data_IF_303573848639
#
_entry.id   IF_303573848639
#
_cell.length_a   1.000
_cell.length_b   1.000
_cell.length_c   1.000
_cell.angle_alpha   90.00
_cell.angle_beta   90.00
_cell.angle_gamma   90.00
#
_symmetry.space_group_name_H-M   'P 1'
#
loop_
_entity.id
_entity.type
_entity.pdbx_description
1 polymer ?
#
# COMPACT_ATOMS: atom_id res chain seq x y z
N UNK A 1 22.64 -10.51 -21.81
CA UNK A 1 22.15 -9.32 -22.35
C UNK A 1 20.92 -9.37 -20.73
N UNK A 2 20.91 -8.83 -19.72
CA UNK A 2 20.02 -8.92 -18.98
C UNK A 2 18.62 -8.64 -19.51
N UNK A 3 17.72 -10.06 -19.76
CA UNK A 3 16.21 -9.92 -19.96
C UNK A 3 15.57 -9.31 -19.19
N UNK A 4 15.02 -7.92 -19.49
CA UNK A 4 14.08 -7.45 -18.66
C UNK A 4 12.81 -8.00 -18.94
N UNK A 5 12.31 -8.91 -18.30
CA UNK A 5 11.15 -9.16 -18.35
C UNK A 5 9.93 -8.53 -18.35
N UNK A 6 9.40 -8.49 -19.48
CA UNK A 6 7.72 -7.71 -19.94
C UNK A 6 7.42 -8.16 -18.88
N UNK A 7 6.90 -7.29 -17.74
CA UNK A 7 6.00 -6.87 -17.34
C UNK A 7 4.62 -7.12 -17.78
N UNK A 8 3.81 -8.03 -18.54
CA UNK A 8 2.90 -8.40 -19.12
C UNK A 8 1.55 -7.28 -18.66
N UNK A 9 1.26 -6.44 -19.92
CA UNK A 9 0.71 -5.38 -19.72
C UNK A 9 -0.95 -5.99 -18.77
N UNK A 10 -1.56 -6.96 -18.91
CA UNK A 10 -2.33 -7.43 -17.67
C UNK A 10 -2.11 -7.91 -16.40
N UNK A 11 -0.59 -7.87 -15.81
CA UNK A 11 -0.09 -7.69 -14.77
C UNK A 11 0.13 -6.30 -13.79
N UNK A 12 0.41 -5.59 -14.88
CA UNK A 12 0.44 -3.92 -15.03
C UNK A 12 -1.06 -3.72 -14.73
N UNK A 13 -2.22 -3.48 -15.37
CA UNK A 13 -3.38 -3.51 -15.30
C UNK A 13 -4.36 -4.12 -13.63
N UNK A 14 -4.13 -5.24 -13.77
CA UNK A 14 -4.01 -6.02 -12.34
C UNK A 14 -3.64 -5.91 -11.25
N UNK A 15 -2.33 -5.24 -11.13
CA UNK A 15 -1.73 -4.42 -10.38
C UNK A 15 -2.33 -2.97 -9.69
N UNK A 16 -2.74 -2.37 -11.04
CA UNK A 16 -2.63 -0.87 -11.22
C UNK A 16 -4.65 -0.48 -10.25
N UNK A 17 -5.23 -1.91 -10.89
CA UNK A 17 -6.56 -1.35 -10.05
C UNK A 17 -7.00 -2.34 -9.03
N UNK A 18 -5.75 -3.16 -8.47
CA UNK A 18 -5.74 -3.70 -6.88
C UNK A 18 -5.63 -2.71 -6.16
N UNK A 19 -4.38 -1.49 -6.69
CA UNK A 19 -3.98 -0.13 -5.92
C UNK A 19 -4.72 1.08 -5.99
N UNK A 20 -5.78 0.83 -7.12
CA UNK A 20 -7.05 1.49 -6.85
C UNK A 20 -8.16 1.41 -5.70
N UNK A 21 -8.31 -0.08 -5.68
CA UNK A 21 -9.26 -0.60 -4.95
C UNK A 21 -8.88 -0.12 -3.38
N UNK A 22 -7.41 -0.52 -3.31
CA UNK A 22 -6.96 -0.23 -2.00
C UNK A 22 -7.38 1.03 -1.65
N UNK A 23 -6.99 2.07 -2.25
CA UNK A 23 -6.85 3.52 -1.74
C UNK A 23 -8.65 3.92 -1.52
N UNK A 24 -9.11 3.45 -2.90
CA UNK A 24 -10.76 3.42 -2.30
C UNK A 24 -11.13 2.91 -1.08
N UNK A 25 -10.58 1.74 -0.40
CA UNK A 25 -10.97 1.74 0.72
C UNK A 25 -10.29 2.06 1.57
N UNK A 26 -9.50 2.58 1.60
CA UNK A 26 -8.83 3.57 3.05
C UNK A 26 -9.34 5.19 2.76
N UNK A 27 -9.90 5.31 1.39
CA UNK A 27 -10.59 6.44 1.86
C UNK A 27 -12.41 6.34 2.49
N UNK A 28 -12.74 4.80 2.10
CA UNK A 28 -14.29 4.56 2.50
C UNK A 28 -13.66 4.61 3.72
N UNK A 29 -12.87 3.88 5.26
CA UNK A 29 -12.15 4.17 6.39
C UNK A 29 -12.16 5.38 6.85
N UNK A 30 -11.89 6.74 5.92
CA UNK A 30 -11.70 8.37 6.55
C UNK A 30 -9.97 8.55 6.08
N UNK A 31 -9.90 7.56 5.61
CA UNK A 31 -8.00 7.78 5.69
C UNK A 31 -7.93 8.76 4.11
N UNK A 32 -7.07 9.74 4.39
CA UNK A 32 -7.42 10.44 3.12
C UNK A 32 -5.83 10.62 2.73
N UNK A 33 -5.24 9.30 1.98
CA UNK A 33 -3.91 9.60 1.52
C UNK A 33 -3.61 10.07 -0.03
N UNK A 34 -2.31 10.75 0.04
CA UNK A 34 -1.36 11.29 -1.04
C UNK A 34 -0.89 10.16 -1.35
N UNK A 35 -1.53 9.81 -3.13
CA UNK A 35 -0.53 8.89 -4.28
C UNK A 35 -0.42 9.64 -5.43
N UNK A 36 0.39 9.24 -6.42
CA UNK A 36 0.43 10.01 -8.00
C UNK A 36 -0.85 9.52 -8.45
N UNK A 37 -1.99 8.91 -7.38
CA UNK A 37 -2.98 8.28 -8.38
C UNK A 37 -3.93 9.61 -7.82
N UNK A 38 -4.17 10.23 -6.73
CA UNK A 38 -4.87 11.03 -5.79
C UNK A 38 -4.42 12.69 -5.80
N UNK A 39 -5.59 13.06 -6.29
CA UNK A 39 -5.22 14.89 -6.31
C UNK A 39 -5.51 15.73 -5.01
N UNK A 40 -5.74 14.70 -3.66
CA UNK A 40 -6.12 15.41 -2.55
C UNK A 40 -5.32 16.05 -2.24
N UNK A 41 -5.47 17.29 -2.20
CA UNK A 41 -4.31 18.69 -1.00
C UNK A 41 -4.46 18.55 0.41
N UNK A 42 -5.72 18.02 0.97
CA UNK A 42 -5.49 17.35 2.00
C UNK A 42 -5.37 16.37 2.95
N UNK A 43 -4.14 15.45 2.78
CA UNK A 43 -3.96 14.17 3.54
C UNK A 43 -3.27 14.02 4.64
N UNK A 44 -3.78 12.54 5.17
CA UNK A 44 -3.26 12.21 6.39
C UNK A 44 -1.77 11.68 6.26
N UNK A 45 -1.46 10.88 5.22
CA UNK A 45 -0.28 10.30 4.62
C UNK A 45 0.18 10.21 3.53
N UNK A 46 1.08 9.91 3.19
CA UNK A 46 1.59 9.78 1.64
C UNK A 46 1.81 8.18 1.58
N UNK A 47 1.40 7.23 0.18
CA UNK A 47 1.82 6.29 0.50
C UNK A 47 2.10 5.76 -0.84
N UNK A 48 3.59 4.79 -0.96
CA UNK A 48 3.79 4.25 -1.76
C UNK A 48 3.45 2.87 -1.89
N UNK A 49 3.19 2.03 -2.81
CA UNK A 49 2.58 0.45 -3.09
C UNK A 49 3.73 -0.01 -4.38
N UNK A 50 3.73 -1.28 -3.84
CA UNK A 50 4.81 -2.34 -4.54
C UNK A 50 3.79 -3.55 -4.53
N UNK A 51 3.22 -3.71 -5.90
CA UNK A 51 2.51 -4.88 -6.31
C UNK A 51 3.16 -6.03 -7.53
N UNK A 52 3.28 -6.73 -6.94
CA UNK A 52 3.81 -8.08 -7.96
C UNK A 52 2.79 -9.35 -7.65
N UNK A 53 2.52 -9.22 -8.83
CA UNK A 53 1.43 -10.73 -8.93
C UNK A 53 1.95 -11.69 -9.44
N UNK A 54 2.29 -13.33 -8.76
CA UNK A 54 3.04 -14.00 -9.56
C UNK A 54 1.84 -15.41 -9.34
N UNK A 55 1.63 -16.24 -10.28
CA UNK A 55 0.91 -17.36 -9.90
C UNK A 55 -0.92 -17.11 -9.53
N UNK A 56 -0.93 -16.07 -10.03
CA UNK A 56 -2.34 -15.46 -9.12
C UNK A 56 -2.58 -15.08 -8.09
N UNK A 57 -1.01 -15.41 -7.34
CA UNK A 57 -1.35 -14.29 -5.66
C UNK A 57 -0.71 -13.36 -6.21
N UNK A 58 -1.28 -12.23 -5.18
CA UNK A 58 -1.20 -10.26 -5.07
C UNK A 58 -0.22 -10.63 -3.73
N UNK A 59 1.23 -9.85 -4.14
CA UNK A 59 1.89 -10.07 -3.08
C UNK A 59 2.20 -8.00 -3.20
N UNK A 60 1.71 -7.55 -2.35
CA UNK A 60 1.02 -6.11 -1.86
C UNK A 60 2.30 -5.48 -0.96
N UNK A 61 3.39 -4.98 -0.74
CA UNK A 61 3.78 -4.18 -0.19
C UNK A 61 3.67 -2.72 -0.29
N UNK A 62 3.61 -2.11 1.15
CA UNK A 62 3.38 -0.45 1.01
C UNK A 62 4.11 -0.18 2.19
N UNK A 63 4.30 1.11 1.97
CA UNK A 63 4.87 2.13 3.01
C UNK A 63 4.39 3.30 3.39
N UNK A 64 3.21 4.12 4.29
CA UNK A 64 2.53 4.99 4.62
C UNK A 64 3.55 6.00 5.34
N UNK A 65 4.03 7.10 4.97
CA UNK A 65 4.50 8.04 5.40
C UNK A 65 3.59 9.53 6.24
N UNK A 66 4.10 9.62 7.28
CA UNK A 66 3.55 10.77 7.90
C UNK A 66 4.31 12.07 8.25
N UNK A 67 3.22 13.41 7.62
CA UNK A 67 4.55 14.72 8.12
C UNK A 67 4.33 14.81 9.76
N UNK A 68 3.17 13.78 10.32
CA UNK A 68 3.22 14.49 12.02
C UNK A 68 2.93 12.81 12.73
N UNK A 69 3.39 12.68 13.79
CA UNK A 69 3.10 11.57 14.26
C UNK A 69 1.41 11.10 14.65
N UNK A 70 1.04 10.01 14.07
CA UNK A 70 -0.03 9.04 13.32
C UNK A 70 -1.07 9.07 14.99
N UNK A 71 -2.11 9.51 15.13
CA UNK A 71 -2.82 8.71 16.54
C UNK A 71 -3.27 6.85 16.12
N UNK A 72 -3.43 6.43 17.41
CA UNK A 72 -3.33 5.04 16.95
C UNK A 72 -5.04 4.67 16.12
N UNK A 73 -5.78 5.33 16.16
CA UNK A 73 -7.10 4.87 15.60
C UNK A 73 -6.86 5.19 13.68
N UNK A 74 -5.66 5.64 13.23
CA UNK A 74 -5.43 5.92 12.09
C UNK A 74 -4.68 4.88 11.82
N UNK A 75 -3.92 4.18 12.96
CA UNK A 75 -3.06 3.36 12.52
C UNK A 75 -4.05 1.98 11.94
N UNK A 76 -4.28 1.70 13.14
CA UNK A 76 -5.67 0.65 13.40
C UNK A 76 -6.28 0.37 11.76
N UNK A 77 -6.70 1.65 11.63
CA UNK A 77 -7.59 1.93 10.20
C UNK A 77 -6.52 1.38 9.04
N UNK A 78 -5.42 1.58 8.70
CA UNK A 78 -4.65 1.39 7.86
C UNK A 78 -4.06 -0.12 8.03
N UNK A 79 -3.95 -0.73 8.89
CA UNK A 79 -3.51 -1.56 9.30
C UNK A 79 -4.98 -2.94 8.84
N UNK A 80 -6.38 -2.67 9.58
CA UNK A 80 -7.22 -2.95 8.83
C UNK A 80 -7.72 -3.31 7.36
N UNK A 81 -7.27 -2.34 6.63
CA UNK A 81 -7.34 -2.08 5.57
C UNK A 81 -6.14 -3.16 4.70
N UNK A 82 -4.98 -2.57 4.97
CA UNK A 82 -3.51 -3.47 4.22
C UNK A 82 -3.66 -5.24 4.63
N UNK A 83 -4.34 -5.55 5.87
CA UNK A 83 -4.29 -6.78 6.28
C UNK A 83 -5.45 -7.88 5.20
N UNK A 84 -6.28 -6.85 4.15
CA UNK A 84 -7.38 -7.85 3.75
C UNK A 84 -6.66 -7.94 2.15
N UNK A 85 -5.85 -6.94 1.77
CA UNK A 85 -4.91 -7.05 0.55
C UNK A 85 -3.58 -8.21 0.58
N UNK A 86 -3.60 -8.30 1.92
CA UNK A 86 -2.09 -9.40 1.98
C UNK A 86 -2.63 -10.54 3.04
N UNK A 87 -2.89 -11.49 2.50
CA UNK A 87 -3.11 -13.20 3.08
C UNK A 87 -1.98 -13.61 3.53
N UNK A 88 -0.48 -12.63 2.92
CA UNK A 88 0.81 -13.28 3.19
C UNK A 88 1.56 -12.12 3.53
N UNK A 89 0.89 -10.97 4.85
CA UNK A 89 1.93 -10.43 6.00
C UNK A 89 3.03 -11.08 6.14
N UNK A 90 4.36 -10.52 5.71
CA UNK A 90 5.53 -10.99 6.46
C UNK A 90 5.59 -10.14 8.03
N UNK A 91 5.66 -9.31 7.78
CA UNK A 91 5.53 -7.81 8.84
C UNK A 91 4.64 -6.56 8.76
N UNK A 92 4.52 -6.22 9.37
CA UNK A 92 4.23 -4.93 9.39
C UNK A 92 4.77 -4.42 11.24
N UNK A 93 5.75 -3.01 10.15
CA UNK A 93 6.53 -2.15 11.06
C UNK A 93 6.62 -0.37 11.11
N UNK A 94 6.89 0.08 12.40
CA UNK A 94 7.26 1.20 12.16
C UNK A 94 8.83 1.90 12.14
N UNK A 95 9.17 2.18 10.98
CA UNK A 95 10.52 3.33 11.42
C UNK A 95 10.35 3.89 12.95
N UNK A 96 11.71 3.86 13.62
CA UNK A 96 11.99 4.30 14.78
C UNK A 96 10.98 5.75 15.05
N UNK A 97 11.23 6.42 14.45
CA UNK A 97 10.85 8.34 14.49
C UNK A 97 8.71 7.91 14.38
N UNK A 98 8.28 6.73 14.07
CA UNK A 98 6.57 6.40 13.99
C UNK A 98 6.16 7.23 13.14
N UNK A 99 7.34 7.42 12.25
CA UNK A 99 6.72 8.57 10.72
C UNK A 99 6.06 7.81 9.28
N UNK A 100 7.12 6.31 9.91
CA UNK A 100 6.80 5.64 8.33
C UNK A 100 6.23 4.19 8.64
N UNK A 101 5.22 3.86 8.36
CA UNK A 101 4.59 2.43 8.49
C UNK A 101 4.95 1.54 7.46
N UNK A 102 5.54 0.29 7.73
CA UNK A 102 5.56 -0.93 6.56
C UNK A 102 4.70 -1.94 6.50
N UNK A 103 4.01 -2.15 5.24
CA UNK A 103 3.85 -3.35 5.25
C UNK A 103 4.91 -4.19 4.38
N UNK A 104 5.00 -5.42 4.30
CA UNK A 104 5.75 -6.16 3.50
C UNK A 104 5.25 -7.62 3.85
N UNK A 105 4.90 -7.95 2.28
CA UNK A 105 4.69 -9.05 1.85
C UNK A 105 5.85 -10.94 1.83
N UNK A 106 5.32 -11.85 2.92
CA UNK A 106 6.06 -12.93 2.07
C UNK A 106 6.22 -13.26 0.77
N UNK A 107 7.60 -13.73 0.09
CA UNK A 107 7.10 -13.89 -1.55
C UNK A 107 7.46 -15.43 -1.29
#
# INVERSE_FOLDING_TARGET
MKKRGRCSLTNYANAKALVEKILEDLKNNGIKVKSPLSKIQDFHCEADFSVEIENRVAYVDATFTFDKLPNEDLVEKIEAVMTTYNSYLERIDFESDYTKLEFRSVR
#
